data_IF_983366095978
#
_entry.id   IF_983366095978
#
_cell.length_a   1.000
_cell.length_b   1.000
_cell.length_c   1.000
_cell.angle_alpha   90.00
_cell.angle_beta   90.00
_cell.angle_gamma   90.00
#
_symmetry.space_group_name_H-M   'P 1'
#
loop_
_entity.id
_entity.type
_entity.pdbx_description
1 polymer ?
#
# COMPACT_ATOMS: atom_id res chain seq x y z
N UNK A 1 -11.89 -6.94 15.08
CA UNK A 1 -12.03 -6.29 13.42
C UNK A 1 -10.29 -6.43 13.12
N UNK A 2 -9.84 -6.78 12.25
CA UNK A 2 -8.66 -6.80 11.84
C UNK A 2 -7.98 -5.49 11.60
N UNK A 3 -7.30 -4.49 11.85
CA UNK A 3 -6.99 -3.38 11.68
C UNK A 3 -5.34 -3.04 10.66
N UNK A 4 -5.15 -2.87 9.44
CA UNK A 4 -4.09 -2.18 8.76
C UNK A 4 -3.91 -0.97 8.32
N UNK A 5 -3.21 -0.30 9.00
CA UNK A 5 -2.72 1.33 8.40
C UNK A 5 -1.63 1.73 7.09
N UNK A 6 -2.13 2.22 6.23
CA UNK A 6 -1.12 2.98 5.34
C UNK A 6 -0.95 4.21 5.54
N UNK A 7 0.40 4.58 5.24
CA UNK A 7 1.01 5.91 5.22
C UNK A 7 1.62 6.01 4.18
N UNK A 8 2.00 7.70 3.58
CA UNK A 8 3.06 8.61 2.72
C UNK A 8 4.24 8.94 3.76
N UNK A 9 5.28 8.10 3.33
CA UNK A 9 6.59 9.28 3.93
C UNK A 9 6.25 10.67 3.61
N UNK A 10 6.00 11.01 1.90
CA UNK A 10 5.87 12.41 1.89
C UNK A 10 7.53 13.64 1.29
N UNK A 11 7.44 14.33 2.18
CA UNK A 11 8.30 15.22 2.10
C UNK A 11 8.81 15.34 3.87
N UNK A 12 7.82 14.55 4.55
CA UNK A 12 8.16 15.10 6.10
C UNK A 12 9.43 14.89 6.81
N UNK A 13 9.46 15.20 7.92
CA UNK A 13 10.88 15.01 8.95
C UNK A 13 10.57 13.74 9.16
N UNK A 14 11.94 12.86 9.64
CA UNK A 14 11.85 12.10 10.19
C UNK A 14 10.57 12.22 11.62
N UNK A 15 11.14 13.34 12.15
CA UNK A 15 10.66 12.99 13.10
C UNK A 15 8.99 13.40 13.25
N UNK A 16 8.83 14.00 12.20
CA UNK A 16 7.19 14.30 12.22
C UNK A 16 6.73 12.67 11.84
N UNK A 17 7.30 11.71 10.92
CA UNK A 17 6.99 10.65 10.84
C UNK A 17 6.48 9.87 11.70
N UNK A 18 8.02 9.83 12.64
CA UNK A 18 7.90 8.81 13.82
C UNK A 18 6.52 9.07 14.39
N UNK A 19 6.36 10.58 14.65
CA UNK A 19 5.25 11.23 15.78
C UNK A 19 4.09 10.65 15.08
N UNK A 20 3.44 10.44 14.09
CA UNK A 20 2.55 9.83 13.41
C UNK A 20 2.21 8.52 13.32
N UNK A 21 3.85 7.69 13.33
CA UNK A 21 3.63 6.09 13.35
C UNK A 21 3.15 6.22 15.32
N UNK A 22 4.08 6.74 16.33
CA UNK A 22 3.61 6.49 17.85
C UNK A 22 2.00 6.84 17.95
N UNK A 23 1.38 7.94 17.48
CA UNK A 23 -0.04 8.41 17.39
C UNK A 23 -0.63 6.97 17.20
N UNK A 24 -0.56 6.76 15.92
CA UNK A 24 -1.73 5.53 15.75
C UNK A 24 -1.00 4.30 16.50
N UNK A 25 0.08 4.06 17.03
CA UNK A 25 0.62 2.85 17.80
C UNK A 25 0.66 1.71 16.92
N UNK A 26 1.43 2.25 15.81
CA UNK A 26 2.29 1.35 14.94
C UNK A 26 3.49 1.03 15.24
N UNK A 27 3.69 -0.77 15.32
CA UNK A 27 4.33 -1.39 16.10
C UNK A 27 5.86 -2.19 14.78
N UNK A 28 5.36 -2.17 13.35
CA UNK A 28 6.28 -2.20 12.41
C UNK A 28 5.66 -1.36 11.20
N UNK A 29 6.63 -1.36 10.23
CA UNK A 29 6.44 -0.55 8.76
C UNK A 29 7.02 -1.49 8.10
N UNK A 30 6.19 -2.07 6.76
CA UNK A 30 5.95 -2.61 5.84
C UNK A 30 6.18 -1.88 4.56
N UNK A 31 7.73 -1.27 4.29
CA UNK A 31 7.61 -0.65 2.97
C UNK A 31 7.46 -1.28 1.48
N UNK A 32 6.73 -0.83 1.18
CA UNK A 32 6.28 -1.40 -0.27
C UNK A 32 7.04 -0.63 -1.42
N UNK A 33 7.49 0.50 -1.20
CA UNK A 33 8.38 1.26 -2.07
C UNK A 33 9.47 -0.13 -2.95
N UNK A 34 9.36 -0.49 -4.32
CA UNK A 34 9.78 -1.07 -5.11
C UNK A 34 11.71 -0.55 -4.98
N UNK A 35 11.74 0.40 -4.97
CA UNK A 35 12.93 0.85 -5.03
C UNK A 35 12.81 1.71 -3.32
N UNK A 36 13.41 1.85 -2.67
CA UNK A 36 13.76 2.00 -0.87
C UNK A 36 14.68 3.11 -0.95
N UNK A 37 14.76 4.08 -2.02
CA UNK A 37 15.24 4.95 -1.81
C UNK A 37 15.13 6.29 -1.99
N UNK A 38 15.46 7.48 -1.41
CA UNK A 38 14.65 8.81 -1.83
C UNK A 38 15.82 9.67 -2.22
N UNK A 39 16.18 10.11 -3.31
CA UNK A 39 16.88 11.45 -3.35
C UNK A 39 16.83 12.63 -2.84
N UNK A 40 15.23 12.78 -3.08
CA UNK A 40 15.06 14.59 -2.55
C UNK A 40 14.88 14.04 -1.26
N UNK A 41 14.68 12.85 -0.18
CA UNK A 41 14.03 12.88 1.29
C UNK A 41 14.69 11.97 1.62
N UNK A 42 16.91 12.38 1.80
CA UNK A 42 17.18 11.00 2.17
C UNK A 42 17.26 10.31 3.51
N UNK A 43 16.53 11.06 4.84
CA UNK A 43 16.11 10.72 5.86
C UNK A 43 15.24 9.25 5.58
N UNK A 44 14.58 8.83 4.43
CA UNK A 44 13.60 7.79 4.11
C UNK A 44 14.85 6.89 3.35
N UNK A 45 15.59 7.09 2.59
CA UNK A 45 16.22 5.90 2.28
C UNK A 45 16.56 4.67 3.39
N UNK A 46 16.69 3.60 3.03
CA UNK A 46 16.37 1.99 3.40
C UNK A 46 17.02 1.79 4.66
N UNK A 47 18.29 2.56 4.76
CA UNK A 47 19.24 2.24 6.26
C UNK A 47 18.83 3.21 6.71
N UNK A 48 18.71 4.79 6.64
CA UNK A 48 17.95 5.77 7.44
C UNK A 48 17.22 5.74 8.08
N UNK A 49 16.28 5.22 7.70
CA UNK A 49 14.69 4.98 7.50
C UNK A 49 14.84 3.49 9.12
N UNK A 50 15.56 2.64 8.77
CA UNK A 50 15.38 1.26 9.43
C UNK A 50 16.07 2.11 10.99
N UNK A 51 16.93 2.57 10.59
CA UNK A 51 17.81 2.72 12.07
C UNK A 51 16.73 3.67 12.85
N UNK A 52 16.20 5.19 11.92
CA UNK A 52 14.94 5.60 12.79
C UNK A 52 14.36 4.88 13.56
N UNK A 53 13.85 4.21 12.83
CA UNK A 53 12.54 3.28 13.46
C UNK A 53 12.95 2.07 14.74
N UNK A 54 14.27 1.22 14.37
CA UNK A 54 14.75 0.91 15.00
C UNK A 54 14.71 1.75 16.40
N UNK A 55 15.49 2.51 16.76
CA UNK A 55 15.88 3.73 17.85
C UNK A 55 14.29 3.75 18.37
N UNK A 56 13.16 3.99 17.42
CA UNK A 56 11.97 4.10 18.01
C UNK A 56 11.32 2.90 18.70
N UNK A 57 12.11 1.81 18.83
CA UNK A 57 11.36 0.87 18.42
C UNK A 57 10.25 -0.12 17.76
N UNK A 58 10.03 0.66 16.15
CA UNK A 58 9.00 0.34 15.30
C UNK A 58 9.98 -0.66 14.91
N UNK A 59 9.45 -1.97 14.17
CA UNK A 59 10.26 -2.74 13.13
C UNK A 59 10.25 -2.35 11.84
N UNK A 60 11.28 -2.49 11.01
CA UNK A 60 10.92 -2.24 9.85
C UNK A 60 11.29 -3.29 8.89
N UNK A 61 10.09 -3.40 7.76
CA UNK A 61 10.36 -4.51 6.72
C UNK A 61 9.95 -3.85 5.34
N UNK A 62 11.37 -4.37 4.34
CA UNK A 62 11.12 -4.01 2.92
C UNK A 62 10.62 -5.11 2.26
N UNK A 63 9.05 -4.91 2.08
CA UNK A 63 8.40 -6.39 1.06
C UNK A 63 8.43 -5.72 -0.64
N UNK A 64 9.48 -6.25 -1.26
CA UNK A 64 9.51 -5.48 -2.64
C UNK A 64 8.07 -6.23 -3.79
N UNK A 65 8.09 -7.55 -3.11
CA UNK A 65 6.66 -8.70 -3.87
C UNK A 65 5.45 -7.68 -3.69
N UNK A 66 5.20 -6.44 -2.40
CA UNK A 66 4.08 -5.81 -2.97
C UNK A 66 4.40 -4.18 -3.33
N UNK A 67 5.33 -4.06 -4.31
CA UNK A 67 6.28 -3.06 -4.83
C UNK A 67 5.38 -2.50 -5.91
N UNK A 68 5.29 -1.18 -6.56
CA UNK A 68 4.89 -0.69 -7.46
C UNK A 68 5.98 -1.16 -8.92
N UNK A 69 5.85 0.13 -9.53
CA UNK A 69 6.57 -0.03 -11.11
C UNK A 69 6.47 -1.39 -11.64
N UNK A 70 4.83 -1.78 -12.26
CA UNK A 70 4.61 -2.80 -12.62
C UNK A 70 4.62 -2.09 -13.91
N UNK A 71 4.54 -3.61 -15.37
CA UNK A 71 4.33 -2.36 -16.49
C UNK A 71 2.57 -3.42 -17.23
N UNK A 72 1.39 -2.65 -17.49
CA UNK A 72 0.29 -3.50 -18.18
C UNK A 72 1.15 -4.97 -18.98
N UNK A 73 0.21 -6.03 -18.98
CA UNK A 73 0.14 -6.75 -20.61
C UNK A 73 -0.36 -5.98 -21.51
N UNK A 74 -0.29 -6.38 -22.58
CA UNK A 74 -0.84 -6.19 -24.04
C UNK A 74 -2.63 -6.42 -23.77
N UNK A 75 -2.56 -7.57 -23.36
CA UNK A 75 -3.99 -8.36 -23.07
C UNK A 75 -4.76 -8.12 -21.68
N UNK A 76 -4.32 -6.95 -20.79
CA UNK A 76 -4.56 -6.61 -19.76
C UNK A 76 -6.38 -6.18 -19.82
N UNK A 77 -7.03 -6.58 -18.80
CA UNK A 77 -8.26 -7.02 -19.27
C UNK A 77 -8.87 -5.79 -17.65
N UNK A 78 -7.78 -4.87 -16.99
CA UNK A 78 -7.96 -3.61 -16.34
C UNK A 78 -7.79 -2.56 -16.74
N UNK A 79 -8.83 -2.25 -17.83
CA UNK A 79 -8.70 -1.08 -18.89
C UNK A 79 -9.50 0.04 -18.09
N UNK A 80 -10.25 -0.19 -16.70
CA UNK A 80 -10.61 0.76 -16.10
C UNK A 80 -9.46 2.05 -15.23
N UNK A 81 -8.43 1.56 -15.33
CA UNK A 81 -7.29 1.84 -14.94
C UNK A 81 -6.42 2.78 -16.50
N UNK A 82 -6.86 3.67 -16.72
CA UNK A 82 -5.80 4.34 -17.62
C UNK A 82 -4.47 5.13 -17.34
N UNK A 83 -4.23 5.04 -15.93
CA UNK A 83 -2.70 5.41 -15.63
C UNK A 83 -2.36 3.87 -15.58
N UNK A 84 -1.44 3.57 -16.62
CA UNK A 84 -0.51 2.29 -16.98
C UNK A 84 -0.20 1.80 -15.83
N UNK A 85 0.73 2.80 -15.34
CA UNK A 85 1.39 2.13 -13.60
C UNK A 85 0.53 0.98 -13.05
N UNK A 86 -1.03 2.02 -12.68
CA UNK A 86 -1.77 1.39 -11.80
C UNK A 86 -2.86 -0.15 -12.83
N UNK A 87 -2.63 0.09 -13.62
CA UNK A 87 -3.25 -0.86 -15.11
C UNK A 87 -2.08 -2.18 -14.79
N UNK A 88 -0.61 -1.74 -14.62
CA UNK A 88 0.02 -2.85 -14.48
C UNK A 88 0.17 -3.49 -12.92
N UNK A 89 0.10 -3.05 -12.07
CA UNK A 89 -0.13 -3.19 -10.50
C UNK A 89 -1.07 -4.07 -10.70
N UNK A 90 -2.59 -3.65 -11.00
CA UNK A 90 -4.09 -4.46 -11.13
C UNK A 90 -3.45 -5.73 -11.96
N UNK A 91 -2.86 -6.05 -12.91
CA UNK A 91 -2.76 -6.82 -13.50
C UNK A 91 -1.53 -7.96 -13.01
N UNK A 92 -0.52 -7.07 -12.06
CA UNK A 92 0.39 -8.03 -11.21
C UNK A 92 -0.45 -8.48 -10.15
N UNK A 93 -1.70 -8.00 -9.55
CA UNK A 93 -2.42 -8.52 -8.53
C UNK A 93 -2.69 -10.11 -8.49
N UNK A 94 -3.03 -10.21 -10.10
CA UNK A 94 -3.13 -11.47 -10.59
C UNK A 94 -2.23 -12.85 -10.02
N UNK A 95 -0.90 -12.40 -10.09
CA UNK A 95 0.12 -13.17 -9.64
C UNK A 95 -0.19 -14.11 -8.58
N UNK A 96 0.90 -15.18 -8.44
CA UNK A 96 1.20 -15.78 -7.12
C UNK A 96 2.11 -14.94 -6.22
N UNK A 97 3.17 -14.22 -7.05
CA UNK A 97 4.37 -13.41 -6.25
C UNK A 97 3.61 -12.80 -5.19
N UNK A 98 2.68 -11.75 -5.73
CA UNK A 98 1.43 -10.55 -5.21
C UNK A 98 0.54 -11.08 -3.73
N UNK A 99 0.17 -12.54 -4.37
CA UNK A 99 -0.67 -13.06 -3.36
C UNK A 99 0.38 -14.12 -1.90
N UNK A 100 1.60 -14.29 -2.71
CA UNK A 100 2.89 -14.64 -1.42
C UNK A 100 2.54 -13.31 -0.28
N UNK A 101 2.84 -11.88 -1.15
CA UNK A 101 3.27 -11.21 -0.58
C UNK A 101 2.05 -10.20 0.20
N UNK A 102 0.95 -10.28 -0.48
CA UNK A 102 -0.18 -10.22 0.37
C UNK A 102 -0.38 -10.84 1.76
N UNK A 103 -0.08 -12.30 1.15
CA UNK A 103 -0.31 -13.51 2.82
C UNK A 103 1.22 -13.03 3.44
N UNK A 104 2.16 -12.64 3.23
CA UNK A 104 3.02 -12.31 4.45
C UNK A 104 2.55 -10.86 5.29
N UNK A 105 2.15 -9.74 4.61
CA UNK A 105 1.42 -8.74 5.04
C UNK A 105 0.93 -9.07 5.93
N UNK A 106 -0.55 -10.03 5.64
CA UNK A 106 -1.71 -10.30 6.57
C UNK A 106 -1.05 -10.94 7.97
N UNK A 107 -0.09 -12.22 7.59
CA UNK A 107 0.23 -13.13 8.75
C UNK A 107 1.51 -12.03 9.88
N UNK A 108 1.92 -10.76 9.16
CA UNK A 108 2.39 -9.54 10.57
C UNK A 108 1.60 -8.71 10.79
N UNK A 109 0.25 -8.51 10.18
CA UNK A 109 -0.68 -7.82 10.58
C UNK A 109 -1.49 -8.24 11.88
N UNK A 110 -1.16 -9.52 11.75
CA UNK A 110 -2.59 -10.41 12.69
C UNK A 110 -1.54 -10.49 13.82
N UNK A 111 -0.43 -10.29 14.24
CA UNK A 111 0.77 -10.32 15.66
C UNK A 111 1.33 -8.83 15.77
N UNK A 112 0.96 -7.63 15.06
CA UNK A 112 1.81 -6.62 15.11
C UNK A 112 0.87 -5.57 14.54
N UNK A 113 0.52 -4.48 15.08
CA UNK A 113 0.12 -2.85 14.34
C UNK A 113 0.56 -2.70 13.56
N UNK A 114 0.83 -2.99 11.56
CA UNK A 114 1.56 -2.81 10.99
C UNK A 114 0.95 -1.35 9.97
N UNK A 115 1.66 -0.69 9.40
CA UNK A 115 1.61 0.20 8.34
C UNK A 115 2.48 0.00 6.99
N UNK A 116 1.86 -0.58 5.81
CA UNK A 116 2.18 -0.32 4.94
C UNK A 116 2.66 1.11 4.77
N UNK A 117 3.91 1.17 3.91
CA UNK A 117 4.32 2.79 3.63
C UNK A 117 4.84 2.75 2.36
N UNK A 118 4.83 3.70 1.50
CA UNK A 118 5.05 4.30 0.50
C UNK A 118 5.57 5.76 -0.02
N UNK A 119 6.49 6.29 -1.04
CA UNK A 119 6.52 7.88 -0.98
C UNK A 119 5.40 8.71 -1.20
N UNK A 120 4.34 8.42 -1.44
CA UNK A 120 3.22 9.19 -1.83
C UNK A 120 2.54 9.22 -0.84
N UNK A 121 2.26 10.78 -0.66
CA UNK A 121 1.36 11.07 0.41
C UNK A 121 -0.09 10.87 0.41
N UNK A 122 -0.86 11.34 -1.13
CA UNK A 122 -1.73 11.02 -1.16
C UNK A 122 -2.00 9.12 -1.86
N UNK A 123 -3.04 8.51 -0.78
CA UNK A 123 -3.05 7.11 -1.23
C UNK A 123 -3.28 6.36 -2.62
N UNK A 124 -4.57 7.47 -3.24
CA UNK A 124 -5.22 7.48 -3.95
C UNK A 124 -4.33 7.66 -5.24
N UNK A 125 -2.97 8.08 -5.18
CA UNK A 125 -1.77 8.44 -6.36
C UNK A 125 -0.85 7.47 -6.13
N UNK A 126 -1.39 5.98 -5.52
CA UNK A 126 0.13 4.97 -5.30
C UNK A 126 -0.84 4.04 -5.50
N UNK A 127 -0.16 2.87 -5.99
CA UNK A 127 -0.42 1.52 -5.67
C UNK A 127 -1.08 0.92 -4.55
N UNK A 128 -0.31 1.79 -3.33
CA UNK A 128 -1.13 1.37 -2.21
C UNK A 128 -2.61 1.37 -2.16
N UNK A 129 -3.76 1.91 -2.95
CA UNK A 129 -4.60 1.92 -3.05
C UNK A 129 -5.24 0.76 -3.68
N UNK A 130 -4.34 0.18 -4.36
CA UNK A 130 -4.61 -1.09 -5.24
C UNK A 130 -4.40 -2.32 -4.44
N UNK A 131 -3.34 -2.27 -3.13
CA UNK A 131 -3.25 -3.29 -2.01
C UNK A 131 -4.54 -3.37 -1.02
N UNK A 132 -4.85 -1.97 -0.54
CA UNK A 132 -6.13 -1.52 0.30
C UNK A 132 -7.17 -2.00 -0.07
N UNK A 133 -7.50 -2.10 -1.83
CA UNK A 133 -8.55 -3.15 -2.08
C UNK A 133 -8.16 -4.18 -1.81
N UNK A 134 -7.62 -5.04 -1.97
CA UNK A 134 -7.25 -6.32 -2.08
C UNK A 134 -7.16 -6.52 -0.07
N UNK A 135 -6.86 -5.99 0.37
CA UNK A 135 -6.78 -6.36 1.61
C UNK A 135 -8.38 -6.21 2.35
N UNK A 136 -9.26 -5.22 1.74
CA UNK A 136 -10.73 -4.53 2.17
C UNK A 136 -11.45 -5.81 2.17
N UNK A 137 -11.32 -6.54 0.55
CA UNK A 137 -12.19 -7.91 0.60
C UNK A 137 -11.89 -8.76 1.17
N UNK A 138 -10.47 -8.93 1.70
CA UNK A 138 -10.36 -10.08 2.58
C UNK A 138 -10.53 -10.06 3.87
N UNK A 139 -11.11 -8.38 4.56
CA UNK A 139 -12.07 -8.33 5.79
C UNK A 139 -10.67 -7.49 6.18
N UNK A 140 -10.09 -7.15 6.29
CA UNK A 140 -9.46 -6.19 7.06
C UNK A 140 -10.34 -4.71 7.13
N UNK A 141 -10.15 -3.86 8.03
CA UNK A 141 -10.10 -2.32 7.97
C UNK A 141 -8.86 -1.86 7.70
N UNK A 142 -8.74 -0.67 6.36
CA UNK A 142 -7.65 0.04 6.24
C UNK A 142 -7.61 0.98 6.44
N UNK A 143 -7.03 1.61 7.31
CA UNK A 143 -6.73 3.20 7.53
C UNK A 143 -6.08 3.84 7.05
N UNK A 144 -6.31 4.86 6.35
CA UNK A 144 -5.01 5.54 5.79
C UNK A 144 -4.82 6.70 6.67
N UNK A 145 -3.30 6.58 6.99
CA UNK A 145 -2.66 8.15 8.18
C UNK A 145 -2.61 9.44 7.61
N UNK A 146 -3.50 9.65 7.97
CA UNK A 146 -3.46 11.56 7.57
C UNK A 146 -2.45 12.34 8.24
N UNK A 147 -2.98 12.52 9.95
CA UNK A 147 -2.54 13.25 10.93
C UNK A 147 -2.01 12.15 12.05
N UNK A 148 -1.69 12.86 13.18
CA UNK A 148 -2.07 11.78 14.35
C UNK A 148 -3.15 11.88 14.99
N UNK A 149 -4.21 12.64 14.64
CA UNK A 149 -5.47 12.74 15.03
C UNK A 149 -6.33 11.74 13.62
N UNK A 150 -6.28 11.87 12.44
CA UNK A 150 -6.99 10.98 11.23
C UNK A 150 -6.35 10.11 10.76
N UNK A 151 -6.98 8.91 10.79
CA UNK A 151 -6.62 7.34 9.95
C UNK A 151 -8.20 7.74 9.32
N UNK A 152 -8.27 8.06 7.65
CA UNK A 152 -9.57 7.84 6.81
C UNK A 152 -9.71 5.92 6.62
N UNK A 153 -10.81 5.70 7.01
CA UNK A 153 -11.04 4.30 6.17
C UNK A 153 -10.73 4.25 4.60
N UNK A 154 -10.47 3.16 4.21
CA UNK A 154 -10.10 2.77 2.75
C UNK A 154 -11.68 2.48 1.95
N UNK A 155 -12.19 3.73 0.87
CA UNK A 155 -12.88 3.34 0.31
C UNK A 155 -12.88 2.35 -1.02
N UNK A 156 -13.24 0.98 -1.13
CA UNK A 156 -12.78 0.48 -2.31
C UNK A 156 -13.11 1.21 -3.67
N UNK A 157 -11.74 0.80 -4.45
CA UNK A 157 -12.09 1.43 -6.07
C UNK A 157 -13.68 1.46 -6.28
N UNK A 158 -14.15 2.74 -7.25
CA UNK A 158 -15.57 2.82 -7.69
C UNK A 158 -16.07 1.64 -8.86
N UNK A 159 -14.98 1.66 -9.81
CA UNK A 159 -15.08 0.59 -10.99
C UNK A 159 -14.62 -1.16 -10.37
N UNK A 160 -13.74 -1.43 -9.03
CA UNK A 160 -13.14 -2.64 -8.72
C UNK A 160 -14.19 -3.36 -9.25
N UNK A 161 -14.20 -4.73 -9.85
CA UNK A 161 -15.54 -5.98 -9.87
C UNK A 161 -14.41 -7.08 -9.55
N UNK A 162 -15.28 -8.23 -8.49
CA UNK A 162 -14.54 -9.18 -8.06
C UNK A 162 -15.25 -10.49 -8.55
N UNK A 163 -14.34 -10.76 -9.75
CA UNK A 163 -14.53 -12.03 -10.84
C UNK A 163 -13.80 -13.48 -10.37
N UNK A 164 -14.66 -14.38 -10.63
CA UNK A 164 -13.87 -15.25 -9.75
C UNK A 164 -12.98 -15.56 -8.69
N UNK A 165 -13.27 -15.11 -7.88
CA UNK A 165 -12.34 -14.46 -6.70
C UNK A 165 -11.25 -13.45 -7.03
N UNK A 166 -11.21 -13.13 -7.93
CA UNK A 166 -9.55 -12.12 -8.36
C UNK A 166 -10.82 -11.17 -8.52
N UNK A 167 -10.33 -10.17 -7.86
CA UNK A 167 -9.94 -8.63 -7.93
C UNK A 167 -9.63 -8.23 -9.93
N UNK A 168 -10.67 -7.01 -10.51
CA UNK A 168 -10.84 -7.04 -11.75
C UNK A 168 -11.16 -5.30 -12.01
N UNK A 169 -10.54 -4.71 -12.81
CA UNK A 169 -10.79 -2.88 -13.16
C UNK A 169 -11.15 -2.88 -14.19
N UNK A 170 -12.55 -3.58 -14.63
CA UNK A 170 -12.47 -3.21 -16.13
C UNK A 170 -13.45 -1.73 -16.48
N UNK A 171 -12.82 -1.61 -17.93
CA UNK A 171 -13.65 -0.37 -18.40
C UNK A 171 -15.03 0.12 -17.81
N UNK A 172 -15.29 0.93 -17.46
CA UNK A 172 -16.60 1.48 -16.80
C UNK A 172 -17.34 1.61 -18.03
N UNK A 173 -18.21 0.84 -18.63
CA UNK A 173 -18.96 0.89 -19.93
C UNK A 173 -19.42 2.46 -20.08
N UNK A 174 -19.59 3.36 -20.82
CA UNK A 174 -20.37 3.86 -21.23
C UNK A 174 -21.64 3.23 -22.19
N UNK A 175 -20.81 2.08 -22.42
CA UNK A 175 -21.67 0.97 -23.15
C UNK A 175 -21.88 -0.17 -22.26
N UNK A 176 -23.50 0.31 -21.21
CA UNK A 176 -24.13 -0.77 -21.11
C UNK A 176 -25.48 -0.29 -22.42
N UNK A 177 -25.60 -1.66 -23.35
CA UNK A 177 -26.37 -1.68 -24.04
C UNK A 177 -28.02 -1.32 -23.52
#
# INVERSE_FOLDING_TARGET
MKTLYTIGHSTRTIEEFLELLKAHHIQEVVDVRTVPQSRRNPQFGQDQLQTALTQAGIAYTHQKNLGGLRHPSSDSINLGWQNLAFRGYADYMSTPEFQQGLQELEDRAVKKTVAIMCAEALWWRCHRSLTADALTVQGWQVLHIQSRKTAKPHELTSFLKIIDDKLTYPATGEYEP
#
